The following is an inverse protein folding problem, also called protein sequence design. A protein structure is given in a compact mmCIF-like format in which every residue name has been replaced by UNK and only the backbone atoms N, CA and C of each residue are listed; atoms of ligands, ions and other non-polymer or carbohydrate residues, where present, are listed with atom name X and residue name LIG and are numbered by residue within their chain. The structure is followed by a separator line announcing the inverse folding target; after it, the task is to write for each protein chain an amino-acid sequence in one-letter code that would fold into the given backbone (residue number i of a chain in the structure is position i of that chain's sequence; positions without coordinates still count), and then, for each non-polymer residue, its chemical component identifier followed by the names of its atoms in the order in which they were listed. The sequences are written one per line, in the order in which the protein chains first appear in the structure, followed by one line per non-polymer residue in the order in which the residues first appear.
data_IF_043725441015
#
_entry.id   IF_043725441015
#
_cell.length_a   1.000
_cell.length_b   1.000
_cell.length_c   1.000
_cell.angle_alpha   90.00
_cell.angle_beta   90.00
_cell.angle_gamma   90.00
#
_symmetry.space_group_name_H-M   'P 1'
#
loop_
_entity.id
_entity.type
_entity.pdbx_description
1 polymer ?
#
# COMPACT_ATOMS: atom_id res chain seq x y z
N UNK A 1 -19.72 -8.90 -2.08
CA UNK A 1 -19.76 -7.25 -1.70
C UNK A 1 -18.83 -6.03 -2.95
N UNK A 2 -19.09 -5.14 -3.61
CA UNK A 2 -17.64 -4.65 -4.81
C UNK A 2 -17.01 -3.95 -4.00
N UNK A 3 -16.07 -4.13 -4.55
CA UNK A 3 -14.97 -3.13 -3.81
C UNK A 3 -15.02 -1.56 -4.48
N UNK A 4 -15.47 -0.42 -3.51
CA UNK A 4 -15.35 0.38 -3.67
C UNK A 4 -14.23 1.21 -4.50
N UNK A 5 -13.84 0.80 -5.78
CA UNK A 5 -13.01 1.14 -6.02
C UNK A 5 -13.59 2.49 -7.12
N UNK A 6 -13.35 4.03 -6.12
CA UNK A 6 -13.46 4.95 -6.35
C UNK A 6 -13.11 6.08 -5.67
N UNK A 7 -11.26 6.32 -5.40
CA UNK A 7 -10.80 7.05 -5.39
C UNK A 7 -9.87 7.74 -6.54
N UNK A 8 -10.64 8.85 -7.19
CA UNK A 8 -10.04 9.02 -8.75
C UNK A 8 -8.64 9.67 -8.62
N UNK A 9 -8.30 10.29 -7.21
CA UNK A 9 -6.58 10.25 -7.00
C UNK A 9 -6.51 10.24 -5.81
N UNK A 10 -5.53 8.96 -5.76
CA UNK A 10 -5.30 9.13 -3.66
C UNK A 10 -3.89 9.89 -4.07
N UNK A 11 -3.99 10.98 -2.88
CA UNK A 11 -3.18 12.04 -2.21
C UNK A 11 -1.35 10.91 -2.10
N UNK A 12 -0.36 11.85 -1.80
CA UNK A 12 0.81 11.63 -1.36
C UNK A 12 0.43 10.76 0.35
N UNK A 13 -0.38 11.08 1.08
CA UNK A 13 -0.81 10.16 2.01
C UNK A 13 -1.76 9.08 1.81
N UNK A 14 -2.87 8.94 0.86
CA UNK A 14 -3.50 7.98 1.07
C UNK A 14 -2.71 6.49 0.45
N UNK A 15 -1.71 7.09 -0.44
CA UNK A 15 -0.67 5.92 -0.71
C UNK A 15 0.21 5.68 -0.02
N UNK A 16 1.00 6.23 1.45
CA UNK A 16 1.90 5.90 2.30
C UNK A 16 1.06 5.45 3.49
N UNK A 17 -0.50 5.40 3.24
CA UNK A 17 -0.84 4.54 4.33
C UNK A 17 -1.36 3.15 3.61
N UNK A 18 -1.76 3.01 2.74
CA UNK A 18 -2.25 1.92 1.87
C UNK A 18 -0.59 1.18 1.56
N UNK A 19 0.92 2.12 1.43
CA UNK A 19 2.07 1.36 1.35
C UNK A 19 1.97 0.39 2.27
N UNK A 20 2.08 1.42 3.75
CA UNK A 20 2.24 0.79 4.91
C UNK A 20 1.28 -0.30 5.19
N UNK A 21 0.15 -0.23 5.23
CA UNK A 21 -1.08 -1.45 5.00
C UNK A 21 -0.67 -2.43 4.35
N UNK A 22 -0.10 -2.58 3.65
CA UNK A 22 0.46 -3.66 2.67
C UNK A 22 2.22 -4.31 3.38
N UNK A 23 2.57 -3.05 4.14
CA UNK A 23 3.73 -3.49 4.81
C UNK A 23 3.35 -4.15 6.38
N UNK A 24 1.77 -4.03 6.87
CA UNK A 24 1.36 -4.54 8.31
C UNK A 24 0.83 -3.39 8.67
N UNK A 25 0.71 -2.91 8.74
CA UNK A 25 0.05 -1.64 9.66
C UNK A 25 -1.17 -1.67 9.28
N UNK A 26 -2.08 -2.06 10.53
CA UNK A 26 -3.28 -2.17 10.58
C UNK A 26 -4.41 -0.98 10.46
N UNK A 27 -4.39 0.81 10.12
CA UNK A 27 -5.28 1.16 9.98
C UNK A 27 -6.13 1.40 10.92
N UNK A 28 -6.74 1.18 11.66
CA UNK A 28 -7.51 1.10 12.78
C UNK A 28 -7.91 2.50 12.93
N UNK A 29 -8.97 3.03 13.32
CA UNK A 29 -9.56 3.96 13.96
C UNK A 29 -8.65 4.31 15.25
N UNK A 30 -7.92 5.45 15.50
CA UNK A 30 -7.39 6.14 16.58
C UNK A 30 -5.85 5.39 16.40
N UNK A 31 -5.10 4.43 15.47
CA UNK A 31 -3.84 3.87 15.50
C UNK A 31 -2.77 4.84 15.50
N UNK A 32 -3.04 5.88 14.68
CA UNK A 32 -2.41 6.85 14.49
C UNK A 32 -1.54 6.97 13.04
N UNK A 33 -0.27 7.26 13.14
CA UNK A 33 0.17 7.23 11.54
C UNK A 33 1.00 6.30 11.32
N UNK A 34 1.54 6.06 9.74
CA UNK A 34 2.44 4.53 9.64
C UNK A 34 3.84 5.28 10.26
N UNK A 35 4.41 4.32 10.46
CA UNK A 35 6.05 4.28 11.15
C UNK A 35 6.93 3.13 9.90
N UNK A 36 8.02 4.33 9.65
CA UNK A 36 9.12 4.03 8.70
C UNK A 36 8.77 2.46 8.13
N UNK A 37 9.15 1.86 9.56
CA UNK A 37 9.55 0.05 9.07
C UNK A 37 8.24 -0.56 8.29
N UNK A 38 6.73 0.16 8.73
CA UNK A 38 5.41 -0.51 7.91
C UNK A 38 5.57 0.00 6.80
N UNK A 39 6.39 1.35 6.40
CA UNK A 39 6.10 1.88 4.84
C UNK A 39 6.86 0.96 3.99
N UNK A 40 8.63 0.75 4.62
CA UNK A 40 9.83 0.26 3.96
C UNK A 40 9.43 -1.40 3.73
N UNK A 41 8.27 -2.06 5.03
CA UNK A 41 8.30 -3.49 4.29
C UNK A 41 7.28 -3.34 3.26
N UNK A 42 6.26 -2.48 2.68
CA UNK A 42 5.31 -2.53 1.89
C UNK A 42 5.62 -2.04 0.62
N UNK A 43 7.08 -0.80 0.78
CA UNK A 43 7.68 -0.64 -0.35
C UNK A 43 8.47 -1.75 -0.92
N UNK A 44 8.81 -2.61 -0.34
CA UNK A 44 9.64 -3.78 -0.80
C UNK A 44 8.49 -4.92 -1.28
N UNK A 45 7.72 -5.53 -0.74
CA UNK A 45 6.33 -6.13 -1.14
C UNK A 45 5.96 -5.35 -2.06
N UNK A 46 5.37 -4.05 -2.81
CA UNK A 46 5.01 -3.50 -3.72
C UNK A 46 6.08 -3.80 -4.95
N UNK A 47 7.21 -3.29 -4.79
CA UNK A 47 8.54 -3.88 -5.43
C UNK A 47 8.41 -5.46 -6.40
N UNK A 48 8.20 -6.42 -5.07
CA UNK A 48 8.27 -7.84 -5.47
C UNK A 48 6.94 -8.23 -6.38
N UNK A 49 5.92 -7.39 -6.07
CA UNK A 49 4.60 -7.07 -6.77
C UNK A 49 4.85 -7.32 -8.43
N UNK A 50 5.50 -5.78 -8.25
CA UNK A 50 5.69 -5.27 -9.56
C UNK A 50 6.49 -6.12 -10.47
N UNK A 51 7.54 -6.33 -10.13
CA UNK A 51 8.39 -7.56 -10.82
C UNK A 51 7.84 -8.96 -11.34
N UNK A 52 7.02 -9.45 -10.36
CA UNK A 52 6.48 -10.48 -10.45
C UNK A 52 5.06 -10.07 -11.66
N UNK A 53 4.26 -9.25 -11.79
CA UNK A 53 3.58 -8.42 -12.72
C UNK A 53 4.67 -8.02 -14.01
N UNK A 54 5.49 -7.62 -14.22
CA UNK A 54 6.44 -7.48 -15.77
C UNK A 54 6.44 -8.84 -16.21
N UNK A 55 7.23 -9.93 -15.42
CA UNK A 55 7.11 -11.17 -15.90
C UNK A 55 6.15 -11.52 -16.25
N UNK A 56 4.86 -11.75 -16.16
CA UNK A 56 3.59 -12.01 -17.02
C UNK A 56 3.20 -10.90 -17.71
N UNK A 57 3.85 -10.05 -18.03
CA UNK A 57 3.57 -8.82 -19.14
C UNK A 57 4.63 -9.13 -20.48
N UNK A 58 5.77 -10.03 -20.07
CA UNK A 58 6.97 -10.30 -21.04
C UNK A 58 6.60 -11.10 -21.78
#
# INVERSE_FOLDING_TARGET
MKPKLAKPELTVYDFFCELATLGGFLARKHDGEPGWQSIWTGYKKLHGRIEGMKLLMS
#
